data_IF_478290027892
#
_entry.id   IF_478290027892
#
_cell.length_a   1.000
_cell.length_b   1.000
_cell.length_c   1.000
_cell.angle_alpha   90.00
_cell.angle_beta   90.00
_cell.angle_gamma   90.00
#
_symmetry.space_group_name_H-M   'P 1'
#
loop_
_entity.id
_entity.type
_entity.pdbx_description
1 polymer ?
#
# COMPACT_ATOMS: atom_id res chain seq x y z
N UNK A 1 3.52 -10.55 -28.17
CA UNK A 1 3.55 -9.54 -26.84
C UNK A 1 4.57 -9.79 -25.47
N UNK A 2 5.55 -8.98 -25.54
CA UNK A 2 6.30 -9.25 -23.98
C UNK A 2 4.99 -8.82 -22.62
N UNK A 3 4.46 -9.91 -22.33
CA UNK A 3 3.79 -10.04 -21.02
C UNK A 3 4.17 -8.97 -19.81
N UNK A 4 3.26 -7.93 -20.02
CA UNK A 4 3.58 -6.77 -18.75
C UNK A 4 3.37 -7.56 -17.19
N UNK A 5 4.26 -7.72 -17.03
CA UNK A 5 4.27 -8.22 -15.65
C UNK A 5 2.95 -7.57 -14.74
N UNK A 6 2.16 -8.57 -14.13
CA UNK A 6 1.05 -8.25 -13.55
C UNK A 6 1.34 -7.08 -12.47
N UNK A 7 0.50 -5.99 -12.57
CA UNK A 7 1.35 -4.59 -11.57
C UNK A 7 0.99 -5.15 -10.04
N UNK A 8 2.04 -5.63 -9.21
CA UNK A 8 2.25 -5.72 -7.95
C UNK A 8 1.89 -4.49 -7.21
N UNK A 9 1.44 -4.49 -5.85
CA UNK A 9 1.76 -3.66 -4.86
C UNK A 9 3.30 -3.40 -4.28
N UNK A 10 3.88 -2.92 -3.96
CA UNK A 10 5.32 -2.89 -3.61
C UNK A 10 4.79 -2.71 -1.92
N UNK A 11 5.79 -3.97 -1.34
CA UNK A 11 5.30 -4.49 0.06
C UNK A 11 5.93 -2.59 0.65
N UNK A 12 5.29 -2.65 2.20
CA UNK A 12 5.44 -2.27 2.98
C UNK A 12 7.01 -2.35 3.65
N UNK A 13 7.81 -1.87 4.50
CA UNK A 13 9.38 -2.15 4.89
C UNK A 13 8.90 -3.27 5.87
N UNK A 14 8.13 -3.32 6.03
CA UNK A 14 7.77 -4.36 7.84
C UNK A 14 7.85 -5.60 6.77
N UNK A 15 6.44 -6.09 5.67
CA UNK A 15 6.55 -6.85 4.65
C UNK A 15 7.67 -7.46 4.35
N UNK A 16 8.26 -6.39 3.70
CA UNK A 16 9.33 -6.76 2.93
C UNK A 16 10.58 -7.79 4.15
N UNK A 17 11.00 -6.43 5.07
CA UNK A 17 11.47 -7.39 6.00
C UNK A 17 11.43 -8.57 6.64
N UNK A 18 10.11 -9.48 6.57
CA UNK A 18 9.59 -10.52 6.55
C UNK A 18 9.67 -11.94 5.77
N UNK A 19 9.79 -10.88 4.49
CA UNK A 19 9.68 -11.76 3.03
C UNK A 19 11.44 -11.81 2.75
N UNK A 20 12.08 -11.35 2.97
CA UNK A 20 13.74 -11.04 2.86
C UNK A 20 14.45 -12.63 3.18
N UNK A 21 13.69 -12.34 4.89
CA UNK A 21 14.42 -13.73 5.32
C UNK A 21 13.99 -14.99 4.87
N UNK A 22 12.94 -15.08 3.87
CA UNK A 22 13.02 -16.48 3.36
C UNK A 22 13.39 -16.57 1.68
N UNK A 23 14.43 -15.43 1.26
CA UNK A 23 14.64 -15.46 0.12
C UNK A 23 16.00 -15.82 0.13
N UNK A 24 16.95 -15.80 -1.50
CA UNK A 24 18.29 -16.35 -1.42
C UNK A 24 19.17 -15.49 -1.66
N UNK A 25 20.04 -14.61 -0.94
CA UNK A 25 20.78 -14.03 -1.28
C UNK A 25 22.51 -14.24 -1.41
N UNK A 26 23.21 -14.06 -2.57
CA UNK A 26 24.49 -14.24 -2.80
C UNK A 26 25.76 -14.39 -1.72
N UNK A 27 24.98 -13.46 -0.99
CA UNK A 27 26.26 -13.36 0.37
C UNK A 27 25.31 -12.79 1.46
N UNK A 28 25.17 -13.62 3.05
CA UNK A 28 24.21 -13.38 4.29
C UNK A 28 24.42 -11.76 4.93
N UNK A 29 25.58 -10.98 4.09
CA UNK A 29 25.35 -9.71 4.61
C UNK A 29 24.64 -8.89 3.80
N UNK A 30 24.31 -9.26 2.83
CA UNK A 30 23.51 -8.58 1.73
C UNK A 30 21.89 -8.16 1.99
N UNK A 31 21.29 -9.08 3.23
CA UNK A 31 19.44 -9.09 3.63
C UNK A 31 19.56 -8.07 4.18
N UNK A 32 20.93 -7.36 5.31
CA UNK A 32 20.42 -5.96 5.88
C UNK A 32 20.58 -4.85 5.32
N UNK A 33 21.52 -4.86 4.85
CA UNK A 33 21.63 -3.85 3.51
C UNK A 33 20.70 -3.87 2.51
N UNK A 34 20.18 -4.82 1.86
CA UNK A 34 19.10 -4.47 1.53
C UNK A 34 17.54 -3.93 1.94
N UNK A 35 17.58 -4.27 3.16
CA UNK A 35 16.54 -3.75 4.18
C UNK A 35 16.41 -2.17 4.14
N UNK A 36 17.41 -1.55 4.43
CA UNK A 36 18.02 -0.31 4.61
C UNK A 36 17.54 0.31 3.36
N UNK A 37 18.57 -0.15 2.36
CA UNK A 37 17.75 0.47 0.98
C UNK A 37 16.65 0.58 0.14
N UNK A 38 15.86 -0.83 0.47
CA UNK A 38 14.11 -0.96 0.16
C UNK A 38 13.88 0.16 1.17
N UNK A 39 13.80 0.20 2.52
CA UNK A 39 13.29 1.74 3.26
C UNK A 39 13.10 2.88 2.69
N UNK A 40 14.48 3.12 2.75
CA UNK A 40 14.97 4.54 2.38
C UNK A 40 14.19 4.47 0.47
N UNK A 41 14.23 3.94 0.12
CA UNK A 41 13.98 4.00 -1.27
C UNK A 41 11.86 4.09 -1.15
N UNK A 42 11.68 3.51 -0.67
CA UNK A 42 10.21 3.21 -0.57
C UNK A 42 9.46 4.46 0.58
N UNK A 43 10.66 4.89 1.74
CA UNK A 43 10.17 6.01 2.33
C UNK A 43 9.81 7.27 1.68
N UNK A 44 11.38 7.53 0.56
CA UNK A 44 11.17 8.63 -0.30
C UNK A 44 9.96 8.42 -1.42
N UNK A 45 9.53 7.23 -2.10
CA UNK A 45 8.32 7.39 -2.99
C UNK A 45 7.32 7.67 -1.92
N UNK A 46 6.84 6.65 -1.37
CA UNK A 46 5.55 6.80 -0.28
C UNK A 46 5.60 8.08 0.45
N UNK A 47 6.39 9.15 0.49
CA UNK A 47 6.08 10.46 1.46
C UNK A 47 5.65 11.04 0.80
N UNK A 48 6.37 11.12 -0.26
CA UNK A 48 6.43 12.56 -1.14
C UNK A 48 5.10 12.53 -2.77
N UNK A 49 4.57 10.70 -2.49
CA UNK A 49 3.08 10.78 -3.48
C UNK A 49 2.34 11.94 -2.94
N UNK A 50 1.59 12.52 -4.00
CA UNK A 50 0.09 13.13 -3.72
C UNK A 50 -1.17 12.30 -4.38
N UNK A 51 -0.74 11.00 -5.03
CA UNK A 51 -1.74 10.53 -6.05
C UNK A 51 -1.35 9.45 -6.19
N UNK A 52 -1.86 8.54 -5.56
CA UNK A 52 -2.20 7.05 -5.59
C UNK A 52 -3.43 6.70 -6.25
N UNK A 53 -3.01 6.13 -7.66
CA UNK A 53 -4.20 5.73 -8.82
C UNK A 53 -3.79 3.86 -8.85
N UNK A 54 -4.43 3.13 -8.08
CA UNK A 54 -4.17 1.72 -7.78
C UNK A 54 -5.93 1.25 -8.03
N UNK A 55 -6.57 1.54 -9.28
CA UNK A 55 -7.76 0.88 -9.36
C UNK A 55 -7.83 -0.49 -10.18
N UNK A 56 -8.25 -1.45 -10.46
CA UNK A 56 -8.39 -2.64 -11.37
C UNK A 56 -7.18 -3.56 -11.07
N UNK A 57 -6.91 -3.82 -9.67
CA UNK A 57 -5.72 -4.46 -9.30
C UNK A 57 -5.74 -6.16 -9.39
N UNK A 58 -6.10 -6.93 -10.55
CA UNK A 58 -6.26 -7.91 -10.52
C UNK A 58 -5.39 -9.31 -9.71
N UNK A 59 -4.68 -8.74 -9.31
CA UNK A 59 -3.22 -9.83 -8.82
C UNK A 59 -2.92 -9.86 -7.27
N UNK A 60 -3.73 -8.75 -6.72
CA UNK A 60 -3.39 -8.36 -5.75
C UNK A 60 -4.30 -8.93 -4.55
N UNK A 61 -3.53 -9.52 -3.90
CA UNK A 61 -4.30 -10.26 -2.23
C UNK A 61 -4.93 -9.61 -1.57
N UNK A 62 -5.69 -9.66 -0.75
CA UNK A 62 -6.58 -8.78 0.49
C UNK A 62 -5.08 -8.76 1.46
N UNK A 63 -4.01 -9.86 1.38
CA UNK A 63 -2.98 -9.44 2.39
C UNK A 63 -1.96 -8.60 2.25
N UNK A 64 -2.03 -8.01 0.85
CA UNK A 64 -1.16 -7.54 0.07
C UNK A 64 -1.91 -6.26 0.57
N UNK A 65 -3.39 -6.21 0.24
CA UNK A 65 -3.88 -5.08 0.21
C UNK A 65 -3.72 -4.18 1.80
N UNK A 66 -4.05 -5.12 3.03
CA UNK A 66 -3.85 -4.91 3.87
C UNK A 66 -2.79 -4.29 4.53
N UNK A 67 -1.61 -4.95 4.10
CA UNK A 67 -0.55 -4.28 4.12
C UNK A 67 -0.27 -2.93 3.23
N UNK A 68 -0.52 -2.35 2.46
CA UNK A 68 -0.79 -1.27 1.98
C UNK A 68 -1.78 -0.35 2.78
N UNK A 69 -2.62 -0.78 3.05
CA UNK A 69 -4.03 0.06 3.67
C UNK A 69 -3.38 0.54 4.96
N UNK A 70 -3.07 -0.82 5.71
CA UNK A 70 -2.29 -0.33 7.43
C UNK A 70 -0.99 -0.08 7.60
N UNK A 71 -0.06 -0.41 6.69
CA UNK A 71 0.99 -0.23 7.22
C UNK A 71 1.80 0.42 6.32
N UNK A 72 1.23 0.60 4.86
CA UNK A 72 2.12 1.71 4.24
C UNK A 72 1.19 3.08 4.33
N UNK A 73 0.60 3.07 3.91
CA UNK A 73 -0.83 4.05 3.99
C UNK A 73 -0.23 5.70 4.96
N UNK A 74 -0.09 5.05 5.97
CA UNK A 74 0.16 5.71 6.90
C UNK A 74 1.34 6.51 6.91
N UNK A 75 2.04 6.73 6.14
CA UNK A 75 3.92 7.14 5.49
C UNK A 75 3.51 8.00 4.80
N UNK A 76 1.98 8.21 4.05
CA UNK A 76 2.05 8.84 3.20
C UNK A 76 1.60 10.58 3.12
N UNK A 77 2.86 10.82 3.59
CA UNK A 77 2.46 12.07 4.54
C UNK A 77 1.82 13.18 3.35
N UNK A 78 2.07 13.91 2.02
CA UNK A 78 1.18 14.21 1.31
C UNK A 78 0.48 13.63 0.24
N UNK A 79 0.26 12.50 0.69
CA UNK A 79 -1.23 12.05 -0.20
C UNK A 79 -2.46 12.86 0.05
N UNK A 80 -2.85 12.96 -1.08
CA UNK A 80 -4.02 13.74 -1.59
C UNK A 80 -5.17 12.97 -2.07
N UNK A 81 -5.12 12.63 -3.14
CA UNK A 81 -5.74 11.12 -3.99
C UNK A 81 -5.51 9.77 -3.80
N UNK A 82 -6.54 9.44 -3.13
CA UNK A 82 -6.30 8.11 -3.23
C UNK A 82 -7.28 6.87 -4.16
N UNK A 83 -7.18 6.88 -5.44
CA UNK A 83 -7.87 5.75 -5.96
C UNK A 83 -7.74 3.97 -5.60
N UNK A 84 -8.47 3.65 -5.19
CA UNK A 84 -8.68 2.02 -5.09
C UNK A 84 -9.87 0.84 -4.93
N UNK A 85 -10.23 2.24 -6.11
CA UNK A 85 -11.44 1.43 -6.99
C UNK A 85 -11.45 0.14 -7.94
N UNK A 86 -12.50 -0.19 -7.71
CA UNK A 86 -12.85 -1.63 -8.76
C UNK A 86 -11.47 -3.12 -8.21
N UNK A 87 -11.30 -2.76 -6.76
CA UNK A 87 -10.52 -4.08 -5.87
C UNK A 87 -11.77 -4.97 -5.24
N UNK A 88 -12.04 -5.74 -5.49
CA UNK A 88 -12.99 -6.49 -4.77
C UNK A 88 -12.81 -7.38 -3.11
N UNK A 89 -11.06 -7.67 -3.69
CA UNK A 89 -10.12 -8.54 -2.85
C UNK A 89 -9.85 -7.25 -1.58
N UNK A 90 -10.11 -6.38 -1.65
CA UNK A 90 -9.84 -5.41 -0.16
C UNK A 90 -10.94 -5.32 0.71
N UNK A 91 -10.61 -5.94 1.88
CA UNK A 91 -11.31 -6.56 3.16
C UNK A 91 -10.60 -5.67 4.77
N UNK A 92 -10.56 -4.19 4.71
CA UNK A 92 -10.24 -3.62 5.73
C UNK A 92 -11.51 -2.66 5.97
N UNK A 93 -11.26 -2.06 7.46
CA UNK A 93 -11.88 -1.00 7.67
C UNK A 93 -11.39 0.47 7.15
N UNK A 94 -12.40 1.34 7.53
CA UNK A 94 -12.71 2.66 6.80
C UNK A 94 -11.64 3.41 7.76
N UNK A 95 -11.45 3.07 9.37
CA UNK A 95 -10.67 3.96 10.12
C UNK A 95 -9.16 3.78 9.24
N UNK A 96 -8.56 2.96 8.29
CA UNK A 96 -7.46 3.22 7.74
C UNK A 96 -6.86 4.40 7.38
N UNK A 97 -7.85 5.24 6.85
CA UNK A 97 -7.92 6.47 6.29
C UNK A 97 -7.40 7.62 7.10
N UNK A 98 -7.87 7.17 8.32
CA UNK A 98 -7.76 8.70 9.55
C UNK A 98 -6.49 9.02 9.27
N UNK A 99 -5.36 8.32 9.27
CA UNK A 99 -3.91 8.67 9.55
C UNK A 99 -3.37 9.54 8.17
N UNK A 100 -4.34 9.62 6.63
CA UNK A 100 -4.15 10.53 5.64
C UNK A 100 -4.30 11.73 6.20
N UNK A 101 -3.79 12.40 6.41
CA UNK A 101 -4.68 13.98 7.10
C UNK A 101 -4.53 14.93 5.98
N UNK A 102 -3.55 14.98 4.80
CA UNK A 102 -3.64 15.84 3.71
C UNK A 102 -4.83 14.86 2.44
N UNK A 103 -5.21 13.87 3.12
CA UNK A 103 -5.73 13.34 2.04
C UNK A 103 -7.55 13.95 1.46
N UNK A 104 -7.92 14.61 0.47
CA UNK A 104 -8.80 15.01 -0.27
C UNK A 104 -10.27 14.51 -1.46
N UNK A 105 -9.40 13.79 -2.00
CA UNK A 105 -9.91 12.53 -2.32
C UNK A 105 -9.91 11.04 -2.59
N UNK A 106 -11.06 10.20 -2.20
CA UNK A 106 -10.76 8.92 -1.88
C UNK A 106 -11.77 8.46 -2.59
N UNK A 107 -11.47 7.35 -4.08
CA UNK A 107 -12.74 6.67 -4.63
C UNK A 107 -12.71 5.47 -4.18
N UNK A 108 -13.46 4.77 -3.61
CA UNK A 108 -13.43 3.50 -2.80
C UNK A 108 -15.02 2.39 -3.74
N UNK A 109 -15.34 3.35 -4.98
CA UNK A 109 -16.21 2.37 -5.88
C UNK A 109 -15.99 1.37 -6.24
N UNK A 110 -17.14 0.34 -6.12
CA UNK A 110 -16.63 -1.44 -6.46
C UNK A 110 -15.66 -1.87 -5.53
N UNK A 111 -15.75 -1.29 -4.17
CA UNK A 111 -15.09 -1.87 -3.07
C UNK A 111 -15.89 -2.52 -2.06
N UNK A 112 -16.51 -3.81 -2.25
CA UNK A 112 -17.92 -4.03 -1.19
C UNK A 112 -17.55 -4.27 0.05
N UNK A 113 -16.02 -4.30 0.13
CA UNK A 113 -16.11 -5.25 1.62
C UNK A 113 -14.97 -4.17 2.55
N UNK A 114 -15.35 -3.13 2.92
CA UNK A 114 -15.16 -1.97 3.43
C UNK A 114 -16.16 -2.05 4.82
N UNK A 115 -15.53 -1.94 6.06
CA UNK A 115 -16.23 -2.25 7.16
C UNK A 115 -16.14 -0.46 7.77
N UNK A 116 -16.86 -0.57 9.28
CA UNK A 116 -16.97 0.30 9.76
C UNK A 116 -17.91 1.63 9.45
N UNK A 117 -18.03 2.87 9.94
CA UNK A 117 -18.60 3.78 9.62
C UNK A 117 -18.04 5.45 8.86
N UNK A 118 -18.86 5.78 8.08
CA UNK A 118 -18.71 6.76 7.01
C UNK A 118 -18.25 8.01 8.27
N UNK A 119 -18.61 8.13 9.28
CA UNK A 119 -17.76 9.24 10.45
C UNK A 119 -16.55 8.93 10.35
N UNK A 120 -15.99 7.68 10.34
CA UNK A 120 -14.34 7.81 9.90
C UNK A 120 -13.98 8.65 9.53
N UNK A 121 -14.45 9.07 8.19
CA UNK A 121 -14.06 9.72 6.97
C UNK A 121 -14.46 11.43 7.26
N UNK A 122 -15.00 11.46 8.15
CA UNK A 122 -15.39 12.74 8.80
C UNK A 122 -14.48 14.00 8.36
N UNK A 123 -12.95 13.73 8.45
CA UNK A 123 -11.94 14.57 8.43
C UNK A 123 -11.61 15.08 6.92
N UNK A 124 -12.45 14.48 6.27
CA UNK A 124 -11.69 14.19 4.60
C UNK A 124 -12.60 15.19 4.00
#
# INVERSE_FOLDING_TARGET
>A
EVGRAARGLAPSPCLFDQEIVHKTVTNGADKDFLKVKYRETWEHIVRHNEELRLSTMKSVTCSQWRDVLENALPFADNLRVLDVSKNEAIDTPLAVFRKCEQLRELDLSMCPSFSGSLEMLSTL
#
